data_IF_290215893219
#
_entry.id   IF_290215893219
#
_cell.length_a   1.000
_cell.length_b   1.000
_cell.length_c   1.000
_cell.angle_alpha   90.00
_cell.angle_beta   90.00
_cell.angle_gamma   90.00
#
_symmetry.space_group_name_H-M   'P 1'
#
loop_
_entity.id
_entity.type
_entity.pdbx_description
1 polymer ?
#
# COMPACT_ATOMS: atom_id res chain seq x y z
N UNK A 1 -26.25 -28.42 -47.24
CA UNK A 1 -26.89 -28.01 -45.85
C UNK A 1 -26.35 -28.66 -44.91
N UNK A 2 -26.24 -29.83 -44.45
CA UNK A 2 -25.64 -30.45 -43.26
C UNK A 2 -24.59 -30.79 -43.13
N UNK A 3 -23.74 -30.80 -44.04
CA UNK A 3 -21.87 -30.55 -43.78
C UNK A 3 -21.62 -29.33 -43.86
N UNK A 4 -22.23 -28.17 -44.04
CA UNK A 4 -21.95 -26.32 -43.73
C UNK A 4 -22.49 -26.59 -42.42
N UNK A 5 -23.32 -26.75 -41.61
CA UNK A 5 -23.84 -26.70 -39.99
C UNK A 5 -22.62 -27.28 -39.67
N UNK A 6 -22.65 -28.13 -40.15
CA UNK A 6 -21.49 -29.04 -38.88
C UNK A 6 -20.40 -28.43 -39.00
N UNK A 7 -19.74 -28.12 -39.83
CA UNK A 7 -18.09 -27.06 -39.69
C UNK A 7 -18.35 -25.47 -39.09
N UNK A 8 -19.97 -24.69 -39.33
CA UNK A 8 -20.06 -23.55 -38.84
C UNK A 8 -19.78 -24.42 -37.22
N UNK A 9 -20.52 -25.44 -36.50
CA UNK A 9 -20.50 -25.80 -35.01
C UNK A 9 -19.31 -26.15 -35.12
N UNK A 10 -18.25 -26.66 -35.41
CA UNK A 10 -16.81 -26.86 -35.08
C UNK A 10 -16.09 -25.78 -35.23
N UNK A 11 -16.41 -25.05 -35.87
CA UNK A 11 -15.96 -23.59 -35.61
C UNK A 11 -16.27 -22.61 -34.72
N UNK A 12 -17.19 -22.96 -34.33
CA UNK A 12 -18.22 -22.12 -33.30
C UNK A 12 -17.41 -22.52 -31.69
N UNK A 13 -16.94 -24.02 -31.65
CA UNK A 13 -16.73 -24.80 -30.60
C UNK A 13 -15.27 -24.52 -30.42
N UNK A 14 -14.60 -24.03 -31.61
CA UNK A 14 -12.87 -23.88 -31.60
C UNK A 14 -12.95 -22.31 -30.73
N UNK A 15 -13.59 -21.30 -31.55
CA UNK A 15 -13.91 -19.83 -31.15
C UNK A 15 -14.09 -19.70 -29.54
N UNK A 16 -15.24 -20.89 -29.40
CA UNK A 16 -15.68 -20.56 -27.87
C UNK A 16 -14.35 -20.96 -26.89
N UNK A 17 -13.65 -22.22 -27.11
CA UNK A 17 -12.23 -23.01 -26.64
C UNK A 17 -11.64 -22.12 -26.56
N UNK A 18 -11.08 -21.14 -27.88
CA UNK A 18 -10.51 -19.76 -27.18
C UNK A 18 -10.34 -19.24 -26.72
N UNK A 19 -12.01 -18.45 -26.50
CA UNK A 19 -12.27 -17.26 -25.48
C UNK A 19 -12.33 -17.87 -24.51
N UNK A 20 -12.46 -18.81 -23.94
CA UNK A 20 -12.34 -19.90 -22.35
C UNK A 20 -11.17 -19.59 -21.80
N UNK A 21 -10.28 -20.30 -23.14
CA UNK A 21 -8.88 -20.27 -22.83
C UNK A 21 -8.31 -19.32 -22.19
N UNK A 22 -8.59 -17.83 -23.23
CA UNK A 22 -8.40 -16.37 -23.36
C UNK A 22 -8.50 -15.60 -21.76
N UNK A 23 -10.02 -16.18 -21.64
CA UNK A 23 -10.50 -15.61 -20.10
C UNK A 23 -9.42 -16.00 -19.24
N UNK A 24 -9.22 -17.77 -19.05
CA UNK A 24 -8.71 -18.44 -18.09
C UNK A 24 -7.47 -17.92 -17.72
N UNK A 25 -6.03 -17.67 -18.58
CA UNK A 25 -4.97 -17.00 -19.12
C UNK A 25 -5.29 -15.53 -18.56
N UNK A 26 -6.03 -14.30 -18.91
CA UNK A 26 -6.58 -13.20 -18.34
C UNK A 26 -6.86 -13.39 -16.47
N UNK A 27 -7.59 -14.03 -16.19
CA UNK A 27 -7.60 -14.38 -14.73
C UNK A 27 -6.27 -15.11 -13.87
N UNK A 28 -5.10 -15.62 -14.57
CA UNK A 28 -4.32 -16.27 -13.75
C UNK A 28 -3.39 -15.05 -14.39
N UNK A 29 -3.15 -14.19 -15.14
CA UNK A 29 -2.45 -13.31 -15.04
C UNK A 29 -2.77 -11.68 -14.40
N UNK A 30 -4.07 -11.37 -14.42
CA UNK A 30 -4.85 -10.60 -13.34
C UNK A 30 -4.49 -11.50 -11.81
N UNK A 31 -4.43 -12.26 -11.51
CA UNK A 31 -3.61 -12.84 -10.37
C UNK A 31 -2.48 -12.90 -9.48
N UNK A 32 -2.01 -12.63 -10.76
CA UNK A 32 -0.40 -12.34 -10.15
C UNK A 32 0.06 -11.51 -9.33
N UNK A 33 0.89 -11.98 -8.15
CA UNK A 33 1.18 -10.52 -7.23
C UNK A 33 1.75 -9.21 -7.99
N UNK A 34 2.06 -8.36 -7.82
CA UNK A 34 2.49 -6.77 -8.24
C UNK A 34 4.12 -7.19 -8.09
N UNK A 35 4.64 -7.82 -7.16
CA UNK A 35 6.08 -7.92 -6.62
C UNK A 35 6.15 -9.23 -6.52
N UNK A 36 7.65 -9.96 -7.18
CA UNK A 36 8.35 -11.36 -6.93
C UNK A 36 8.02 -11.36 -5.03
N UNK A 37 7.95 -12.92 -5.20
CA UNK A 37 7.89 -13.37 -3.86
C UNK A 37 9.52 -13.27 -3.05
N UNK A 38 10.57 -13.34 -3.83
CA UNK A 38 11.80 -13.02 -3.80
C UNK A 38 12.60 -12.10 -4.29
N UNK A 39 11.96 -11.32 -4.45
CA UNK A 39 12.45 -9.55 -5.09
C UNK A 39 13.50 -9.54 -4.42
N UNK A 40 13.85 -9.47 -3.11
CA UNK A 40 14.77 -9.43 -2.06
C UNK A 40 16.40 -9.63 -2.75
N UNK A 41 16.22 -11.04 -3.23
CA UNK A 41 17.24 -11.40 -3.66
C UNK A 41 17.77 -11.92 -5.36
N UNK A 42 16.65 -10.58 -5.69
CA UNK A 42 17.09 -10.37 -7.34
C UNK A 42 17.11 -9.47 -7.82
N UNK A 43 16.95 -8.09 -6.88
CA UNK A 43 16.96 -6.88 -7.37
C UNK A 43 18.15 -6.45 -6.74
N UNK A 44 18.81 -5.65 -7.64
CA UNK A 44 20.61 -5.31 -7.14
C UNK A 44 20.58 -4.34 -6.50
N UNK A 45 21.20 -3.79 -5.48
CA UNK A 45 21.54 -3.11 -4.47
C UNK A 45 22.72 -1.80 -4.55
N UNK A 46 23.19 -0.81 -4.53
CA UNK A 46 24.15 -0.01 -5.13
C UNK A 46 25.00 0.46 -3.83
N UNK A 47 24.20 0.61 -2.51
CA UNK A 47 24.89 0.54 -1.03
C UNK A 47 24.85 -0.29 -0.47
N UNK A 48 25.66 -0.19 0.94
CA UNK A 48 25.25 -0.95 1.98
C UNK A 48 24.16 -1.29 2.87
N UNK A 49 23.48 0.38 2.92
CA UNK A 49 22.71 0.81 4.04
C UNK A 49 21.14 0.04 2.99
N UNK A 50 21.29 0.25 1.65
CA UNK A 50 20.09 -0.06 0.19
C UNK A 50 19.99 -1.72 1.08
N UNK A 51 21.18 -2.09 0.65
CA UNK A 51 21.71 -3.90 0.77
C UNK A 51 21.48 -4.67 1.98
N UNK A 52 21.08 -3.74 3.62
CA UNK A 52 20.59 -4.21 4.46
C UNK A 52 19.01 -3.89 4.91
N UNK A 53 18.58 -3.07 4.36
CA UNK A 53 17.47 -2.69 4.58
C UNK A 53 16.65 -3.56 2.95
N UNK A 54 17.02 -3.94 2.14
CA UNK A 54 16.14 -4.76 1.38
C UNK A 54 16.15 -6.51 1.46
N UNK A 55 17.06 -6.50 2.62
CA UNK A 55 16.58 -8.12 3.70
C UNK A 55 15.84 -7.75 4.64
N UNK A 56 14.87 -8.92 4.96
CA UNK A 56 13.78 -8.97 5.67
C UNK A 56 14.55 -8.94 6.85
N UNK A 57 14.14 -8.12 7.86
CA UNK A 57 14.15 -7.32 9.13
C UNK A 57 13.85 -8.95 10.10
N UNK A 58 14.31 -8.45 11.06
CA UNK A 58 14.38 -9.87 12.47
C UNK A 58 12.70 -10.28 12.96
N UNK A 59 12.02 -9.72 12.70
CA UNK A 59 10.26 -10.44 13.19
C UNK A 59 9.95 -10.90 11.64
N UNK A 60 8.87 -12.56 12.66
CA UNK A 60 8.35 -12.99 11.89
C UNK A 60 6.90 -12.55 11.29
N UNK A 61 5.99 -12.68 10.75
CA UNK A 61 4.89 -11.44 10.32
C UNK A 61 3.72 -12.58 9.94
N UNK A 62 2.76 -12.15 10.72
CA UNK A 62 1.39 -12.55 10.74
C UNK A 62 0.40 -11.94 9.59
N UNK A 63 -0.35 -12.11 9.36
CA UNK A 63 -1.59 -11.47 8.81
C UNK A 63 -2.78 -11.57 9.31
N UNK A 64 -3.51 -10.14 9.28
CA UNK A 64 -4.86 -10.08 9.69
C UNK A 64 -6.07 -9.62 8.50
N UNK A 65 -7.35 -10.25 8.31
CA UNK A 65 -8.15 -9.77 7.53
C UNK A 65 -9.18 -9.11 8.35
N UNK A 66 -9.63 -8.22 8.14
CA UNK A 66 -11.21 -7.80 8.37
C UNK A 66 -12.27 -8.83 7.63
N UNK A 67 -13.66 -8.66 8.19
CA UNK A 67 -14.60 -9.08 7.44
C UNK A 67 -14.85 -8.07 6.39
N UNK A 68 -15.54 -8.33 5.34
CA UNK A 68 -15.78 -7.69 4.51
C UNK A 68 -16.97 -6.43 5.30
N UNK A 69 -17.02 -5.03 4.79
CA UNK A 69 -18.11 -4.17 5.32
C UNK A 69 -19.21 -4.07 4.13
N UNK A 70 -19.95 -3.14 4.48
CA UNK A 70 -20.92 -3.11 2.99
C UNK A 70 -20.97 -2.40 2.05
N UNK A 71 -20.25 -1.13 2.56
CA UNK A 71 -20.36 -0.28 1.73
C UNK A 71 -18.52 0.11 1.66
N UNK A 72 -17.68 -0.72 1.92
CA UNK A 72 -16.36 -0.76 2.06
C UNK A 72 -15.60 -2.66 1.37
N UNK A 73 -14.77 -2.54 1.08
CA UNK A 73 -13.95 -3.56 1.07
C UNK A 73 -13.01 -3.96 2.22
N UNK A 74 -12.50 -5.00 2.52
CA UNK A 74 -11.82 -5.50 3.74
C UNK A 74 -10.47 -4.78 3.96
N UNK A 75 -10.12 -4.81 5.13
CA UNK A 75 -8.60 -4.34 5.12
C UNK A 75 -7.83 -5.51 5.52
N UNK A 76 -6.41 -5.24 5.10
CA UNK A 76 -5.15 -6.39 5.42
C UNK A 76 -4.40 -5.70 6.38
N UNK A 77 -4.39 -6.41 7.49
CA UNK A 77 -2.82 -5.71 8.26
C UNK A 77 -1.99 -6.70 8.37
N UNK A 78 -0.56 -6.59 7.99
CA UNK A 78 0.52 -7.11 7.90
C UNK A 78 1.09 -6.82 9.23
N UNK A 79 1.64 -7.63 10.17
CA UNK A 79 1.90 -7.17 11.64
C UNK A 79 3.10 -7.77 11.83
N UNK A 80 4.19 -7.54 13.08
CA UNK A 80 4.77 -8.82 13.35
C UNK A 80 4.10 -9.57 14.11
N UNK A 81 4.49 -10.78 13.81
CA UNK A 81 4.01 -11.65 15.09
C UNK A 81 3.90 -11.89 16.89
N UNK A 82 5.31 -11.03 17.21
CA UNK A 82 5.59 -10.92 18.48
C UNK A 82 4.57 -9.85 19.18
N UNK A 83 3.23 -9.00 18.15
CA UNK A 83 2.61 -8.50 18.84
C UNK A 83 1.43 -9.22 19.66
N UNK A 84 1.17 -10.44 19.12
CA UNK A 84 0.30 -11.13 19.54
C UNK A 84 0.30 -11.34 21.20
N UNK A 85 1.68 -11.54 21.54
CA UNK A 85 1.87 -11.56 22.98
C UNK A 85 2.42 -10.37 23.71
N UNK A 86 3.30 -9.34 23.10
CA UNK A 86 3.35 -8.51 23.51
C UNK A 86 2.66 -7.48 23.94
N UNK A 87 3.29 -6.37 24.30
CA UNK A 87 2.81 -5.18 25.30
C UNK A 87 2.93 -4.22 24.51
N UNK A 88 4.04 -4.18 23.29
CA UNK A 88 4.72 -2.80 22.85
C UNK A 88 3.91 -2.08 21.81
N UNK A 89 3.93 -1.11 21.45
CA UNK A 89 3.13 -0.17 20.41
C UNK A 89 4.01 -0.44 19.11
N UNK A 90 3.26 -0.37 17.91
CA UNK A 90 4.14 -0.40 16.64
C UNK A 90 4.06 0.76 16.05
N UNK A 91 4.64 1.31 14.84
CA UNK A 91 4.55 2.39 13.98
C UNK A 91 3.63 1.69 12.95
N UNK A 92 3.16 2.45 12.22
CA UNK A 92 2.11 2.37 11.34
C UNK A 92 2.87 2.79 9.94
N UNK A 93 2.66 1.58 8.79
CA UNK A 93 2.79 2.24 7.40
C UNK A 93 1.35 1.90 6.65
N UNK A 94 0.48 3.18 5.95
CA UNK A 94 -0.76 2.87 5.49
C UNK A 94 -0.22 2.93 3.48
N UNK A 95 -0.93 2.07 3.22
CA UNK A 95 -0.17 1.66 1.84
C UNK A 95 -1.44 1.95 0.76
N UNK A 96 -0.98 2.76 -0.29
CA UNK A 96 -1.96 3.32 -1.36
C UNK A 96 -2.03 2.49 -2.12
N UNK A 97 -2.92 1.74 -2.77
CA UNK A 97 -3.07 0.97 -3.44
C UNK A 97 -2.77 1.82 -5.32
N UNK A 98 -2.04 0.99 -6.28
CA UNK A 98 -2.27 1.54 -7.76
C UNK A 98 -3.68 0.99 -8.06
N UNK A 99 -3.52 1.12 -9.53
CA UNK A 99 -5.02 1.20 -10.28
C UNK A 99 -5.09 0.00 -10.48
N UNK A 100 -6.42 -0.57 -10.06
CA UNK A 100 -6.47 -1.79 -10.24
C UNK A 100 -5.96 -3.02 -9.34
N UNK A 101 -5.24 -2.48 -8.40
CA UNK A 101 -3.93 -3.23 -7.67
C UNK A 101 -4.21 -3.43 -6.10
N UNK A 102 -5.10 -4.10 -5.50
CA UNK A 102 -5.78 -3.92 -3.92
C UNK A 102 -4.12 -4.41 -2.93
N UNK A 103 -4.26 -4.36 -1.83
CA UNK A 103 -3.11 -4.66 -0.83
C UNK A 103 -2.75 -6.02 -1.13
N UNK A 104 -3.63 -6.92 -1.28
CA UNK A 104 -3.51 -8.60 -1.50
C UNK A 104 -2.46 -8.97 -2.73
N UNK A 105 -2.42 -7.66 -3.77
CA UNK A 105 -1.49 -8.02 -4.73
C UNK A 105 -0.02 -7.88 -4.22
N UNK A 106 0.30 -7.05 -2.93
CA UNK A 106 1.42 -6.67 -2.58
C UNK A 106 2.28 -7.45 -1.24
N UNK A 107 1.55 -8.59 -1.52
CA UNK A 107 1.86 -9.59 0.05
C UNK A 107 3.53 -9.46 0.28
N UNK A 108 4.42 -9.57 -0.16
CA UNK A 108 6.18 -9.74 -0.74
C UNK A 108 6.37 -7.95 0.28
N UNK A 109 5.59 -7.00 -0.55
CA UNK A 109 6.30 -5.64 0.06
C UNK A 109 5.37 -5.63 1.32
N UNK A 110 4.71 -5.98 1.42
CA UNK A 110 3.81 -5.81 3.02
C UNK A 110 4.36 -6.30 3.82
N UNK A 111 4.86 -7.56 3.77
CA UNK A 111 5.60 -8.94 4.88
C UNK A 111 7.08 -8.39 4.95
N UNK A 112 7.46 -7.31 3.87
CA UNK A 112 8.86 -6.84 4.42
C UNK A 112 9.07 -5.86 4.79
N UNK A 113 7.81 -5.03 5.16
CA UNK A 113 8.05 -3.51 5.93
C UNK A 113 7.59 -4.01 7.45
N UNK A 114 6.19 -5.14 7.39
CA UNK A 114 6.06 -5.58 8.23
C UNK A 114 7.20 -6.68 9.33
N UNK A 115 7.85 -7.19 8.74
CA UNK A 115 9.50 -7.80 8.97
C UNK A 115 10.07 -6.95 9.74
N UNK A 116 9.98 -5.13 9.30
CA UNK A 116 11.31 -4.39 10.02
C UNK A 116 10.35 -3.71 11.31
N UNK A 117 9.08 -4.61 11.73
CA UNK A 117 8.37 -3.84 13.41
C UNK A 117 7.28 -3.01 12.96
N UNK A 118 6.86 -2.96 11.58
CA UNK A 118 5.57 -2.12 11.67
C UNK A 118 4.21 -2.89 11.17
N UNK A 119 3.27 -1.87 11.71
CA UNK A 119 1.89 -2.19 11.18
C UNK A 119 1.63 -1.64 9.78
N UNK A 120 1.57 -2.95 8.47
CA UNK A 120 1.38 -2.31 7.44
C UNK A 120 0.01 -2.68 7.31
N UNK A 121 -0.77 -1.94 7.13
CA UNK A 121 -2.32 -1.69 6.75
C UNK A 121 -2.35 -1.24 5.27
N UNK A 122 -4.03 -1.61 4.68
CA UNK A 122 -4.08 -1.19 3.65
C UNK A 122 -5.86 -2.00 3.06
N UNK A 123 -6.45 -1.31 1.90
CA UNK A 123 -7.42 -1.75 1.41
C UNK A 123 -6.93 -2.69 0.05
N UNK A 124 -8.82 -3.52 0.34
CA UNK A 124 -9.34 -4.33 -0.92
C UNK A 124 -9.55 -3.35 -1.98
N UNK A 125 -9.62 -1.96 -2.05
CA UNK A 125 -9.92 -1.39 -3.28
C UNK A 125 -9.14 -1.11 -4.29
N UNK A 126 -9.60 -1.14 -5.63
CA UNK A 126 -8.61 -1.06 -6.27
C UNK A 126 -8.18 0.55 -6.66
N UNK A 127 -8.90 1.36 -6.09
CA UNK A 127 -8.62 2.70 -6.12
C UNK A 127 -7.99 3.46 -4.86
N UNK A 128 -7.10 4.26 -4.80
CA UNK A 128 -7.06 4.96 -3.49
C UNK A 128 -6.45 6.90 -4.10
N UNK A 129 -6.28 7.35 -4.79
CA UNK A 129 -6.13 8.59 -5.88
C UNK A 129 -6.78 9.75 -4.59
N UNK A 130 -8.37 9.15 -4.10
CA UNK A 130 -8.59 10.18 -3.38
C UNK A 130 -8.17 10.50 -1.66
N UNK A 131 -7.65 9.09 -1.65
CA UNK A 131 -6.97 9.19 0.03
C UNK A 131 -7.98 8.38 1.14
N UNK A 132 -9.24 8.22 0.56
CA UNK A 132 -10.20 7.85 1.43
C UNK A 132 -9.89 6.12 1.59
N UNK A 133 -8.98 5.54 1.11
CA UNK A 133 -8.84 4.29 1.68
C UNK A 133 -7.42 4.33 2.91
N UNK A 134 -6.83 5.37 2.44
CA UNK A 134 -5.95 5.84 3.70
C UNK A 134 -6.63 6.17 5.12
N UNK A 135 -7.35 7.13 5.02
CA UNK A 135 -8.12 7.62 5.48
C UNK A 135 -8.92 6.76 6.53
N UNK A 136 -9.68 5.51 6.19
CA UNK A 136 -10.52 4.62 6.66
C UNK A 136 -9.53 3.54 7.20
N UNK A 137 -8.02 3.14 6.77
CA UNK A 137 -7.23 2.60 7.40
C UNK A 137 -6.90 3.10 8.65
N UNK A 138 -6.70 4.27 8.93
CA UNK A 138 -6.42 5.14 10.08
C UNK A 138 -7.72 4.77 11.12
N UNK A 139 -8.83 4.98 10.50
CA UNK A 139 -10.47 4.81 11.49
C UNK A 139 -10.56 3.49 12.08
N UNK A 140 -9.76 2.12 11.11
CA UNK A 140 -10.12 1.05 11.43
C UNK A 140 -9.12 0.82 12.66
N UNK A 141 -7.83 1.48 12.54
CA UNK A 141 -6.72 0.78 13.47
C UNK A 141 -6.88 1.87 14.49
N UNK A 142 -7.23 2.94 14.66
CA UNK A 142 -8.66 3.51 15.98
C UNK A 142 -9.76 2.34 16.25
N UNK A 143 -10.07 2.09 15.83
CA UNK A 143 -11.35 1.13 16.37
C UNK A 143 -10.86 -0.29 16.80
N UNK A 144 -9.62 -0.49 16.37
CA UNK A 144 -9.05 -2.07 17.05
C UNK A 144 -8.02 -1.30 18.09
N UNK A 145 -7.78 -0.40 18.22
CA UNK A 145 -6.81 0.04 19.08
C UNK A 145 -7.48 -0.08 20.60
N UNK A 146 -9.10 0.54 20.06
CA UNK A 146 -9.92 0.71 21.53
C UNK A 146 -10.57 -0.54 22.01
N UNK A 147 -10.34 -1.79 21.01
CA UNK A 147 -11.25 -2.97 21.36
C UNK A 147 -10.62 -4.00 22.64
N UNK A 148 -11.47 -4.05 23.29
CA UNK A 148 -10.86 -4.96 24.36
C UNK A 148 -11.43 -6.44 24.18
N UNK A 149 -10.61 -7.74 24.84
CA UNK A 149 -10.97 -9.01 24.12
C UNK A 149 -12.37 -9.09 24.97
N UNK A 150 -13.53 -9.73 24.15
CA UNK A 150 -14.57 -9.70 24.60
C UNK A 150 -15.65 -9.03 24.42
N UNK A 151 -15.23 -7.98 23.38
CA UNK A 151 -15.81 -6.87 22.92
C UNK A 151 -15.67 -7.23 20.98
N UNK A 152 -17.35 -7.73 20.64
CA UNK A 152 -17.77 -8.25 19.20
C UNK A 152 -17.56 -7.13 18.51
N UNK A 153 -17.72 -7.13 17.05
CA UNK A 153 -17.93 -6.19 16.51
C UNK A 153 -19.10 -5.90 15.79
N UNK A 154 -20.27 -6.32 16.87
CA UNK A 154 -21.55 -6.55 16.54
C UNK A 154 -22.32 -4.98 16.48
N UNK A 155 -22.84 -4.11 15.90
CA UNK A 155 -23.74 -3.31 16.39
C UNK A 155 -23.49 -1.67 16.32
N UNK A 156 -22.82 -1.05 14.86
CA UNK A 156 -23.07 0.34 14.73
C UNK A 156 -24.78 0.68 14.32
N UNK A 157 -25.37 0.72 15.36
CA UNK A 157 -26.74 1.23 15.24
C UNK A 157 -27.44 1.61 16.61
N UNK A 158 -27.29 2.57 16.67
CA UNK A 158 -28.48 3.64 17.76
C UNK A 158 -29.34 2.75 18.64
N UNK A 159 -29.42 2.21 19.83
CA UNK A 159 -30.31 1.33 20.87
C UNK A 159 -31.41 2.23 20.49
N UNK A 160 -32.32 3.20 19.72
CA UNK A 160 -33.65 3.70 19.88
C UNK A 160 -34.34 2.80 19.03
N UNK A 161 -33.78 2.03 17.74
CA UNK A 161 -34.82 1.68 16.34
C UNK A 161 -34.90 0.24 16.42
N UNK A 162 -33.92 -0.90 17.61
CA UNK A 162 -34.58 -2.23 17.53
C UNK A 162 -35.44 -2.20 18.45
N UNK A 163 -36.21 -1.68 18.93
CA UNK A 163 -37.94 -2.43 19.34
C UNK A 163 -38.87 -2.56 18.77
N UNK A 164 -38.99 -1.74 17.36
CA UNK A 164 -39.93 -1.99 16.87
C UNK A 164 -39.90 -2.96 15.47
N UNK A 165 -38.80 -3.78 15.68
CA UNK A 165 -38.99 -4.87 14.57
C UNK A 165 -38.80 -5.95 14.28
N UNK A 166 -38.45 -6.45 15.79
CA UNK A 166 -38.61 -7.86 16.70
C UNK A 166 -39.95 -8.58 17.02
N UNK A 167 -40.93 -8.01 16.17
CA UNK A 167 -42.54 -9.06 16.27
C UNK A 167 -42.70 -9.59 15.14
N UNK A 168 -42.04 -9.43 13.75
CA UNK A 168 -42.70 -9.62 12.69
C UNK A 168 -41.64 -11.27 11.77
N UNK A 169 -40.42 -11.65 12.66
CA UNK A 169 -40.22 -12.60 11.75
C UNK A 169 -40.28 -13.96 13.09
N UNK A 170 -40.48 -14.68 13.11
CA UNK A 170 -40.40 -15.92 13.73
C UNK A 170 -41.04 -17.37 12.11
N UNK A 171 -39.84 -17.81 12.07
CA UNK A 171 -39.68 -19.57 11.29
C UNK A 171 -38.68 -18.59 10.23
N UNK A 172 -37.58 -18.47 9.84
CA UNK A 172 -36.56 -19.21 8.85
C UNK A 172 -35.21 -19.84 9.58
N UNK A 173 -34.72 -21.01 8.95
CA UNK A 173 -33.59 -21.47 9.80
C UNK A 173 -32.32 -20.60 9.46
N UNK A 174 -31.50 -20.24 10.70
CA UNK A 174 -29.78 -19.27 10.48
C UNK A 174 -29.10 -20.23 9.87
N UNK A 175 -28.56 -19.95 9.00
CA UNK A 175 -27.16 -20.40 8.15
C UNK A 175 -26.38 -20.57 9.21
N UNK A 176 -25.48 -21.49 9.02
CA UNK A 176 -24.46 -21.72 10.19
C UNK A 176 -23.24 -20.63 10.39
N UNK A 177 -23.57 -20.06 11.63
CA UNK A 177 -22.25 -19.20 11.32
C UNK A 177 -20.88 -19.33 11.82
N UNK A 178 -19.97 -19.60 11.10
CA UNK A 178 -18.60 -20.16 11.14
C UNK A 178 -17.96 -18.93 12.25
N UNK A 179 -18.01 -19.12 13.38
CA UNK A 179 -17.28 -18.27 14.18
C UNK A 179 -15.84 -17.87 13.49
N UNK A 180 -15.72 -16.98 12.64
CA UNK A 180 -14.17 -16.09 12.90
C UNK A 180 -13.65 -16.26 13.87
N UNK A 181 -12.73 -16.71 14.32
CA UNK A 181 -11.96 -16.12 15.29
C UNK A 181 -11.56 -14.90 14.82
N UNK A 182 -11.98 -13.76 15.74
CA UNK A 182 -12.08 -12.48 15.82
C UNK A 182 -10.73 -12.61 16.53
N UNK A 183 -9.86 -12.14 15.30
CA UNK A 183 -8.87 -11.26 16.44
C UNK A 183 -8.17 -9.95 16.54
N UNK A 184 -9.38 -9.37 16.38
CA UNK A 184 -9.32 -7.75 16.53
C UNK A 184 -9.23 -7.29 17.64
N UNK A 185 -8.68 -7.82 18.89
CA UNK A 185 -8.42 -7.96 19.96
C UNK A 185 -6.75 -7.83 20.36
N UNK A 186 -6.08 -8.64 19.39
CA UNK A 186 -4.99 -8.45 19.35
C UNK A 186 -4.04 -7.13 19.27
N UNK A 187 -4.93 -6.13 18.46
CA UNK A 187 -4.32 -4.52 18.26
C UNK A 187 -4.76 -3.54 19.22
N UNK A 188 -5.83 -4.38 21.23
CA UNK A 188 -5.88 -2.98 21.40
C UNK A 188 -4.40 -2.47 22.48
N UNK A 189 -4.40 -1.66 22.25
CA UNK A 189 -3.73 -0.49 22.82
C UNK A 189 -2.06 -0.33 22.03
N UNK A 190 -2.15 -1.37 20.98
CA UNK A 190 -0.77 -1.67 20.45
C UNK A 190 -0.24 -0.71 19.13
N UNK A 191 -0.85 0.20 18.60
CA UNK A 191 -0.91 1.13 17.37
C UNK A 191 -0.02 2.06 18.19
N UNK A 192 0.38 2.39 17.40
CA UNK A 192 1.27 3.65 17.36
C UNK A 192 1.07 5.03 16.62
N UNK A 193 -0.03 5.79 16.93
CA UNK A 193 -0.10 6.61 16.29
C UNK A 193 0.63 8.36 16.16
N UNK A 194 1.70 8.16 16.82
CA UNK A 194 2.64 9.18 17.02
C UNK A 194 3.72 8.96 15.31
N UNK A 195 3.40 7.75 15.43
CA UNK A 195 4.66 6.80 14.60
C UNK A 195 4.14 6.51 13.11
N UNK A 196 3.11 6.99 12.14
CA UNK A 196 2.44 6.78 10.87
C UNK A 196 3.49 7.65 9.68
N UNK A 197 3.22 6.29 8.73
CA UNK A 197 4.17 6.70 7.66
C UNK A 197 2.87 6.30 6.08
N UNK A 198 3.03 6.79 4.96
CA UNK A 198 2.06 6.05 4.27
C UNK A 198 3.23 6.23 3.08
N UNK A 199 2.74 5.13 2.09
CA UNK A 199 3.32 4.81 1.07
C UNK A 199 2.75 4.67 -0.32
N UNK A 200 2.78 4.87 -1.42
CA UNK A 200 2.14 4.40 -2.51
C UNK A 200 2.78 4.25 -3.90
N UNK A 201 2.27 3.58 -4.82
CA UNK A 201 2.43 3.23 -6.02
C UNK A 201 1.57 3.68 -7.16
N UNK A 202 2.11 4.64 -8.17
CA UNK A 202 1.84 5.63 -9.25
C UNK A 202 0.38 6.15 -8.76
N UNK A 203 -1.04 5.42 -9.00
CA UNK A 203 -2.38 6.49 -9.09
C UNK A 203 -1.99 6.42 -6.71
N UNK A 204 -1.83 5.42 -6.31
CA UNK A 204 -1.53 5.75 -5.26
C UNK A 204 -0.59 6.50 -4.83
N UNK A 205 0.46 6.91 -5.45
CA UNK A 205 1.32 7.65 -4.93
C UNK A 205 0.74 8.84 -5.18
N UNK A 206 -0.30 9.40 -5.85
CA UNK A 206 -0.83 10.25 -5.64
C UNK A 206 -1.95 10.49 -4.39
N UNK A 207 -2.64 9.02 -4.41
CA UNK A 207 -3.04 9.08 -2.83
C UNK A 207 -2.19 9.57 -1.47
N UNK A 208 -1.27 9.37 -1.66
CA UNK A 208 -0.15 9.10 -0.42
C UNK A 208 -0.22 10.97 0.09
N UNK A 209 -0.13 11.72 -1.43
CA UNK A 209 0.32 13.13 -1.57
C UNK A 209 -1.47 13.76 -0.89
N UNK A 210 -2.31 13.38 -1.03
CA UNK A 210 -3.95 13.83 -0.92
C UNK A 210 -4.04 13.38 0.90
N UNK A 211 -3.79 11.60 0.77
CA UNK A 211 -3.64 11.46 2.52
C UNK A 211 -3.31 12.22 3.01
N UNK A 212 -1.97 13.30 3.14
CA UNK A 212 -1.08 13.93 4.03
C UNK A 212 -1.53 15.41 3.94
N UNK A 213 -2.33 15.57 2.67
CA UNK A 213 -2.79 16.99 2.88
C UNK A 213 -4.67 17.30 2.86
N UNK A 214 -5.38 16.41 2.52
CA UNK A 214 -6.51 16.83 2.36
C UNK A 214 -7.61 15.57 2.69
N UNK A 215 -6.86 14.63 4.02
CA UNK A 215 -7.98 13.47 5.07
C UNK A 215 -7.88 14.28 6.77
N UNK A 216 -9.00 13.77 7.18
CA UNK A 216 -9.31 13.99 8.75
C UNK A 216 -8.00 13.42 9.25
N UNK A 217 -8.03 12.46 9.13
CA UNK A 217 -6.20 11.94 9.95
C UNK A 217 -4.65 12.39 9.17
N UNK A 218 -4.78 13.55 8.60
CA UNK A 218 -3.63 14.21 7.93
C UNK A 218 -2.11 14.21 9.04
N UNK A 219 -2.78 15.15 10.12
CA UNK A 219 -1.62 14.87 11.09
C UNK A 219 -0.59 13.90 11.65
N UNK A 220 -1.61 12.61 11.80
CA UNK A 220 -0.74 11.57 12.50
C UNK A 220 0.53 10.88 11.70
N UNK A 221 0.57 11.21 9.96
CA UNK A 221 1.94 11.11 9.20
C UNK A 221 2.49 11.84 9.67
N UNK A 222 3.84 11.07 9.79
CA UNK A 222 5.25 12.18 10.26
C UNK A 222 6.42 11.42 8.53
N UNK A 223 5.67 10.76 7.87
CA UNK A 223 6.65 10.22 6.95
C UNK A 223 5.81 9.81 5.53
N UNK A 224 6.47 10.19 3.95
CA UNK A 224 5.36 10.02 3.37
C UNK A 224 6.42 9.35 1.70
N UNK A 225 5.98 8.35 1.01
CA UNK A 225 6.94 8.10 -0.09
C UNK A 225 5.62 7.94 -1.21
N UNK A 226 6.14 8.52 -2.27
CA UNK A 226 5.33 8.51 -3.22
C UNK A 226 5.96 7.73 -4.75
N UNK A 227 6.07 6.77 -4.89
CA UNK A 227 6.45 5.78 -5.42
C UNK A 227 5.66 5.72 -7.21
N UNK A 228 6.47 6.31 -8.24
CA UNK A 228 6.19 6.53 -9.58
C UNK A 228 4.87 7.61 -9.67
N UNK A 229 4.49 8.95 -8.84
CA UNK A 229 3.23 9.43 -8.68
C UNK A 229 2.90 9.62 -10.52
N UNK A 230 1.17 9.79 -10.44
CA UNK A 230 0.88 9.97 -11.58
C UNK A 230 1.13 11.77 -11.92
N UNK A 231 1.44 11.95 -12.84
CA UNK A 231 2.31 13.70 -13.20
C UNK A 231 0.93 14.44 -13.01
N UNK A 232 1.07 15.60 -13.08
CA UNK A 232 0.09 16.34 -12.85
C UNK A 232 -0.77 16.51 -13.70
N UNK A 233 -0.34 16.77 -14.84
CA UNK A 233 -1.30 16.83 -16.24
C UNK A 233 -2.07 15.36 -16.50
N UNK A 234 -1.77 14.66 -16.57
CA UNK A 234 -2.27 13.38 -16.12
C UNK A 234 -3.43 12.81 -15.20
N UNK A 235 -3.19 13.54 -14.34
CA UNK A 235 -3.77 13.24 -12.65
C UNK A 235 -5.11 14.02 -13.19
N UNK A 236 -4.62 15.40 -13.85
CA UNK A 236 -5.95 16.52 -13.70
C UNK A 236 -6.89 15.74 -14.50
N UNK A 237 -6.47 15.52 -15.68
CA UNK A 237 -7.10 14.86 -16.74
C UNK A 237 -7.99 13.41 -16.47
N UNK A 238 -7.33 12.94 -15.48
CA UNK A 238 -8.07 11.45 -15.07
C UNK A 238 -8.43 12.17 -13.40
N UNK A 239 -9.04 13.27 -13.07
CA UNK A 239 -9.54 14.03 -12.35
C UNK A 239 -9.47 13.41 -10.82
N UNK A 240 -7.92 13.18 -10.86
CA UNK A 240 -7.22 12.70 -9.35
C UNK A 240 -6.47 13.97 -8.97
N UNK A 241 -6.57 14.77 -9.20
CA UNK A 241 -5.97 15.98 -8.59
C UNK A 241 -5.49 15.90 -7.18
N UNK A 242 -4.11 16.49 -7.18
CA UNK A 242 -3.58 17.13 -5.91
C UNK A 242 -2.72 18.21 -5.75
N UNK A 243 -2.71 18.71 -4.67
CA UNK A 243 -1.59 19.59 -4.00
C UNK A 243 -0.65 20.12 -3.31
N UNK A 244 1.14 19.68 -4.37
CA UNK A 244 1.88 19.44 -3.83
C UNK A 244 2.62 20.30 -2.85
N UNK A 245 1.81 21.31 -3.48
CA UNK A 245 2.63 22.65 -2.46
C UNK A 245 2.06 22.73 -0.80
N UNK A 246 1.41 22.07 -0.91
CA UNK A 246 0.29 21.91 0.72
C UNK A 246 1.33 20.61 1.47
N UNK A 247 2.27 20.15 1.17
CA UNK A 247 2.96 18.97 2.09
C UNK A 247 3.80 19.76 2.74
N UNK A 248 3.34 19.16 4.20
CA UNK A 248 4.37 20.18 5.44
C UNK A 248 5.48 19.04 6.65
N UNK A 249 5.40 17.69 5.50
CA UNK A 249 6.13 16.59 6.30
C UNK A 249 6.90 16.24 5.38
N UNK A 250 8.21 15.23 5.91
CA UNK A 250 9.08 14.29 5.13
C UNK A 250 9.02 13.92 3.96
N UNK A 251 8.99 13.68 3.00
CA UNK A 251 8.98 13.10 1.51
C UNK A 251 9.67 12.63 0.66
N UNK A 252 9.49 11.23 0.25
CA UNK A 252 10.66 10.75 -0.57
C UNK A 252 9.99 10.59 -1.96
N UNK A 253 10.13 11.40 -3.09
CA UNK A 253 10.00 10.84 -4.40
C UNK A 253 10.63 10.20 -5.08
N UNK A 254 9.95 8.62 -5.98
CA UNK A 254 11.01 8.09 -6.29
C UNK A 254 10.04 7.51 -7.81
N UNK A 255 10.94 7.74 -8.74
CA UNK A 255 10.10 6.64 -10.14
C UNK A 255 11.43 6.05 -10.77
N UNK A 256 11.04 5.66 -11.73
CA UNK A 256 11.98 4.37 -12.63
C UNK A 256 12.63 5.06 -14.00
N UNK A 257 13.18 4.38 -14.65
CA UNK A 257 13.45 5.29 -15.94
C UNK A 257 13.43 3.62 -17.15
N UNK A 258 12.36 4.14 -18.17
CA UNK A 258 11.72 2.94 -18.89
C UNK A 258 10.96 2.35 -18.97
N UNK A 259 10.43 1.12 -19.59
CA UNK A 259 9.27 0.36 -19.15
C UNK A 259 8.47 0.97 -18.85
N UNK A 260 7.65 2.16 -19.83
CA UNK A 260 6.32 2.76 -19.78
C UNK A 260 6.42 3.66 -18.27
N UNK A 261 7.48 3.84 -17.13
CA UNK A 261 7.23 4.84 -16.07
C UNK A 261 7.13 6.22 -16.60
N UNK A 262 8.34 6.70 -17.99
CA UNK A 262 8.11 7.95 -18.23
C UNK A 262 6.72 8.47 -18.99
N UNK A 263 6.06 7.34 -19.37
CA UNK A 263 4.59 7.48 -19.68
C UNK A 263 3.61 8.14 -18.58
N UNK A 264 4.05 7.54 -17.27
CA UNK A 264 3.53 8.07 -16.19
C UNK A 264 4.00 9.35 -15.52
N UNK A 265 5.38 9.43 -15.28
CA UNK A 265 6.01 10.36 -14.92
C UNK A 265 7.36 10.43 -15.21
N UNK A 266 7.80 11.66 -16.35
CA UNK A 266 9.20 11.81 -16.44
C UNK A 266 10.01 12.36 -15.64
N UNK A 267 11.53 12.17 -15.94
CA UNK A 267 12.48 13.40 -14.97
C UNK A 267 12.00 14.07 -14.00
N UNK A 268 11.67 15.19 -15.60
CA UNK A 268 11.18 16.52 -15.20
C UNK A 268 10.01 16.58 -14.93
N UNK A 269 8.62 15.94 -14.85
CA UNK A 269 7.73 15.92 -14.45
C UNK A 269 8.00 15.79 -13.10
N UNK A 270 8.69 14.83 -12.40
CA UNK A 270 8.91 14.53 -11.19
C UNK A 270 9.53 15.87 -10.57
N UNK A 271 10.41 16.46 -11.07
CA UNK A 271 11.11 17.36 -10.40
C UNK A 271 10.23 18.36 -10.57
N UNK A 272 9.23 18.47 -11.45
CA UNK A 272 7.89 19.64 -11.40
C UNK A 272 7.62 19.61 -10.15
N UNK A 273 7.02 18.02 -9.63
CA UNK A 273 6.25 17.84 -8.07
C UNK A 273 7.37 18.16 -6.76
N UNK A 274 8.34 17.74 -7.06
CA UNK A 274 9.80 17.82 -6.20
C UNK A 274 9.89 19.29 -5.91
N UNK A 275 9.80 20.51 -6.77
CA UNK A 275 9.95 21.46 -6.62
C UNK A 275 8.58 22.53 -6.23
N UNK A 276 7.26 22.39 -6.58
CA UNK A 276 6.14 22.52 -5.29
C UNK A 276 6.37 22.18 -4.09
N UNK A 277 7.29 21.50 -3.48
CA UNK A 277 6.89 20.63 -2.35
C UNK A 277 7.85 21.65 -0.99
N UNK A 278 7.22 22.03 0.08
CA UNK A 278 7.96 23.14 0.83
C UNK A 278 8.71 22.36 1.97
N UNK A 279 8.46 21.26 2.40
CA UNK A 279 8.80 20.25 3.09
C UNK A 279 10.12 19.28 2.93
N UNK A 280 10.78 18.84 3.80
CA UNK A 280 11.79 18.41 3.57
C UNK A 280 11.27 17.30 2.81
N UNK A 281 12.30 16.69 1.50
CA UNK A 281 12.29 16.35 0.54
C UNK A 281 13.47 15.98 -0.03
N UNK A 282 12.85 14.31 -0.86
CA UNK A 282 14.23 13.49 -1.50
C UNK A 282 13.49 13.36 -2.91
N UNK A 283 13.91 13.55 -4.00
CA UNK A 283 13.64 12.97 -5.50
C UNK A 283 14.65 11.91 -5.65
N UNK A 284 14.50 10.92 -6.45
CA UNK A 284 15.48 10.21 -7.62
C UNK A 284 14.79 9.01 -8.37
N UNK A 285 15.34 8.68 -9.46
CA UNK A 285 15.11 8.08 -10.21
C UNK A 285 15.87 6.81 -10.52
N UNK A 286 15.56 5.75 -10.27
CA UNK A 286 15.75 4.60 -10.41
C UNK A 286 16.16 3.61 -12.00
N UNK A 287 17.37 3.44 -12.23
CA UNK A 287 18.19 3.50 -13.57
C UNK A 287 17.31 1.82 -13.97
N UNK A 288 17.12 1.73 -15.29
CA UNK A 288 16.39 0.63 -16.08
C UNK A 288 15.36 -0.02 -15.53
N UNK A 289 14.60 0.75 -14.94
CA UNK A 289 13.73 -0.14 -13.69
C UNK A 289 11.94 0.26 -14.24
N UNK A 290 11.31 -0.43 -14.81
CA UNK A 290 9.94 -0.88 -15.20
C UNK A 290 8.97 0.49 -14.26
N UNK A 291 7.90 1.22 -14.77
CA UNK A 291 6.79 1.47 -14.01
C UNK A 291 6.57 0.63 -12.89
N UNK A 292 6.14 -0.83 -13.28
CA UNK A 292 5.41 -1.99 -11.51
C UNK A 292 6.59 -2.40 -10.93
N UNK A 293 8.17 -1.93 -11.28
CA UNK A 293 9.09 -2.24 -11.02
C UNK A 293 9.60 -1.55 -9.34
N UNK A 294 9.10 -0.09 -9.91
CA UNK A 294 9.79 0.59 -8.76
C UNK A 294 9.18 0.11 -7.57
N UNK A 295 7.64 -0.52 -7.22
CA UNK A 295 6.78 -1.01 -6.22
C UNK A 295 7.99 -1.48 -5.24
N UNK A 296 8.98 -2.66 -5.66
CA UNK A 296 9.88 -3.38 -4.88
C UNK A 296 11.22 -2.99 -5.02
N UNK A 297 11.28 -2.53 -6.31
CA UNK A 297 12.85 -2.62 -6.45
C UNK A 297 13.61 -1.17 -5.65
N UNK A 298 12.63 0.04 -5.06
CA UNK A 298 13.67 0.36 -4.09
C UNK A 298 13.28 0.82 -2.82
N UNK A 299 12.90 -0.83 -2.56
CA UNK A 299 12.57 -1.16 -1.13
C UNK A 299 13.32 -0.77 0.05
N UNK A 300 14.80 -1.02 -0.40
CA UNK A 300 15.87 -1.02 1.05
C UNK A 300 15.57 0.41 0.97
N UNK A 301 15.63 1.33 0.01
CA UNK A 301 15.44 3.00 0.60
C UNK A 301 13.78 3.34 1.07
N UNK A 302 12.99 2.53 0.64
CA UNK A 302 12.02 3.13 1.38
C UNK A 302 11.77 2.35 2.68
N UNK A 303 12.59 1.12 2.92
CA UNK A 303 12.44 0.64 4.35
C UNK A 303 13.38 1.71 5.24
N UNK A 304 14.66 2.26 5.16
CA UNK A 304 15.64 3.28 5.50
C UNK A 304 14.58 4.35 6.23
N UNK A 305 14.03 4.68 4.97
CA UNK A 305 13.18 5.99 5.10
C UNK A 305 12.21 5.63 6.02
N UNK A 306 11.40 4.77 6.38
CA UNK A 306 10.45 4.76 7.46
C UNK A 306 11.33 3.92 8.70
N UNK A 307 12.12 3.39 8.96
CA UNK A 307 13.14 3.21 10.16
C UNK A 307 13.38 4.55 11.07
N UNK A 308 14.14 5.33 9.92
CA UNK A 308 15.13 6.70 10.47
C UNK A 308 13.95 7.72 10.72
N UNK A 309 12.57 8.12 9.78
CA UNK A 309 11.60 8.51 10.62
C UNK A 309 10.64 8.40 11.84
N UNK A 310 11.04 7.32 11.41
CA UNK A 310 9.51 6.80 12.47
C UNK A 310 9.90 5.68 13.60
N UNK A 311 10.81 5.17 13.78
CA UNK A 311 11.99 4.59 14.63
C UNK A 311 13.53 4.82 14.83
N UNK A 312 13.78 5.90 14.65
CA UNK A 312 14.97 7.06 14.75
C UNK A 312 16.45 6.03 14.60
N UNK A 313 16.26 4.87 13.25
CA UNK A 313 17.14 4.28 13.12
C UNK A 313 18.29 5.25 12.53
N UNK A 314 19.50 5.33 13.20
CA UNK A 314 20.82 6.49 12.36
C UNK A 314 21.31 5.30 11.36
N UNK A 315 21.42 4.36 11.64
CA UNK A 315 22.13 3.65 10.66
C UNK A 315 21.10 3.88 9.22
N UNK A 316 20.14 3.89 9.31
CA UNK A 316 18.99 3.91 8.22
C UNK A 316 19.12 5.45 7.78
N UNK A 317 19.47 6.31 8.71
CA UNK A 317 19.25 7.99 8.60
C UNK A 317 20.90 8.14 7.38
N UNK A 318 21.69 7.21 7.67
CA UNK A 318 23.26 7.26 7.01
C UNK A 318 23.01 7.49 5.37
N UNK A 319 21.75 6.64 4.71
CA UNK A 319 21.23 6.61 3.81
C UNK A 319 21.42 8.25 3.00
N UNK A 320 20.61 9.00 3.66
CA UNK A 320 19.62 10.21 3.22
C UNK A 320 20.42 11.51 3.92
N UNK A 321 21.40 11.41 5.33
CA UNK A 321 21.74 12.55 5.71
C UNK A 321 23.18 12.19 5.98
N UNK A 322 23.88 13.79 6.40
CA UNK A 322 25.62 13.79 6.59
C UNK A 322 26.34 14.18 5.58
N UNK A 323 27.69 14.20 5.84
CA UNK A 323 28.61 14.45 4.55
C UNK A 323 28.61 14.19 3.24
N UNK A 324 28.20 12.57 3.48
CA UNK A 324 28.52 11.24 2.07
C UNK A 324 26.96 10.56 2.36
N UNK A 325 25.92 10.73 1.87
CA UNK A 325 24.46 10.54 1.88
C UNK A 325 24.99 9.19 1.46
N UNK A 326 24.73 7.69 1.47
CA UNK A 326 24.39 6.95 0.33
C UNK A 326 23.87 6.78 -0.99
N UNK A 327 23.17 7.09 -1.00
CA UNK A 327 22.11 7.56 -1.94
C UNK A 327 22.43 8.68 -3.17
N UNK A 328 23.47 9.58 -2.41
CA UNK A 328 24.37 10.66 -3.84
C UNK A 328 25.35 9.63 -4.64
N UNK A 329 25.74 8.96 -3.83
CA UNK A 329 26.82 8.15 -4.10
C UNK A 329 26.38 6.31 -5.17
N UNK A 330 25.22 6.20 -4.88
CA UNK A 330 24.47 4.80 -5.61
C UNK A 330 24.03 5.02 -7.25
N UNK A 331 24.71 4.60 -7.78
CA UNK A 331 25.19 4.56 -9.51
C UNK A 331 23.84 3.70 -10.00
N UNK A 332 22.93 3.30 -9.60
CA UNK A 332 21.58 2.75 -9.50
C UNK A 332 20.22 3.19 -9.52
N UNK A 333 20.75 5.02 -9.23
CA UNK A 333 20.03 6.31 -9.06
C UNK A 333 20.60 7.08 -10.12
N UNK A 334 19.98 8.12 -10.41
CA UNK A 334 19.76 9.23 -11.18
C UNK A 334 19.04 10.50 -10.79
N UNK A 335 19.34 11.41 -11.06
CA UNK A 335 18.44 13.03 -10.75
C UNK A 335 17.75 13.03 -8.93
N UNK A 336 18.90 12.64 -8.37
CA UNK A 336 19.25 12.90 -6.67
C UNK A 336 18.75 14.31 -6.40
N UNK A 337 17.67 14.30 -6.17
CA UNK A 337 17.75 15.88 -5.51
C UNK A 337 17.58 15.89 -4.06
N UNK A 338 18.15 16.17 -2.94
CA UNK A 338 17.30 16.78 -1.89
C UNK A 338 17.38 18.11 -1.31
N UNK A 339 16.33 18.40 -0.47
CA UNK A 339 16.47 19.10 0.78
C UNK A 339 16.01 18.47 1.93
N UNK A 340 16.70 18.16 3.07
CA UNK A 340 16.35 17.67 3.75
C UNK A 340 18.00 17.95 5.61
N UNK A 341 17.11 18.18 6.09
CA UNK A 341 17.74 18.84 7.68
C UNK A 341 19.46 18.31 8.01
#
# INVERSE_FOLDING_TARGET
MKKVLKIIGIVGLILLGLFVIGFILLKILGNRPAAPADYQQTVQTGGAIEKKYMENGPYEVSLYESAVLQEFSKFLIYYPTALETGSEKYPVIVLCNGSGTPLSKYPAVARHLASWGFLVIGTEENYSWNAFGAEMCLRYLERLDSMEEGHSMEGGHSMEEAQSVERARSSEEEPSNKKTDDKSYLFYQKVDFENVGVVGHSQGGVGVMNAITDTAHKDFYKAAISLSPTNKELAHNLFWDYDASLIDIPIMLISGEGGGDDWVVTGEQLRDIYDDIPSAKLMMRRRNTAHNEVLYSANGYVTAWFLWLLQGDEYAAGAFTGEHPEIQDNSLYQDQHQDLP
#
